data_IF_579703932781
#
_entry.id   IF_579703932781
#
_cell.length_a   1.000
_cell.length_b   1.000
_cell.length_c   1.000
_cell.angle_alpha   90.00
_cell.angle_beta   90.00
_cell.angle_gamma   90.00
#
_symmetry.space_group_name_H-M   'P 1'
#
loop_
_entity.id
_entity.type
_entity.pdbx_description
1 polymer ?
#
# COMPACT_ATOMS: atom_id res chain seq x y z
N UNK A 1 19.11 -7.53 -54.16
CA UNK A 1 18.54 -6.73 -55.26
C UNK A 1 19.03 -5.32 -55.04
N UNK A 2 19.81 -4.36 -55.98
CA UNK A 2 20.42 -2.91 -55.56
C UNK A 2 19.27 -2.76 -56.17
N UNK A 3 18.45 -1.40 -55.12
CA UNK A 3 18.98 0.27 -55.77
C UNK A 3 19.44 1.41 -54.56
N UNK A 4 20.14 2.28 -55.30
CA UNK A 4 20.95 3.23 -54.44
C UNK A 4 20.21 4.12 -55.26
N UNK A 5 20.16 5.24 -54.13
CA UNK A 5 19.91 6.75 -54.62
C UNK A 5 20.58 7.86 -53.44
N UNK A 6 21.31 8.57 -54.25
CA UNK A 6 22.05 9.55 -53.52
C UNK A 6 21.67 10.79 -53.48
N UNK A 7 21.85 12.08 -52.74
CA UNK A 7 21.68 13.05 -52.55
C UNK A 7 22.22 14.30 -51.73
N UNK A 8 23.17 14.85 -51.84
CA UNK A 8 24.01 16.14 -50.72
C UNK A 8 23.36 17.21 -50.97
N UNK A 9 23.65 17.29 -49.43
CA UNK A 9 23.94 18.35 -48.58
C UNK A 9 22.13 19.58 -48.72
N UNK A 10 22.37 20.99 -48.16
CA UNK A 10 23.72 21.62 -46.60
C UNK A 10 22.93 21.52 -45.55
N UNK A 11 23.45 21.56 -44.60
CA UNK A 11 23.60 22.56 -43.46
C UNK A 11 22.49 23.41 -43.55
N UNK A 12 21.77 23.32 -42.12
CA UNK A 12 21.53 24.59 -41.64
C UNK A 12 20.10 24.15 -40.33
N UNK A 13 21.43 24.33 -39.15
CA UNK A 13 20.18 23.94 -37.81
C UNK A 13 19.59 25.69 -36.93
N UNK A 14 18.54 25.62 -37.74
CA UNK A 14 17.41 26.29 -36.80
C UNK A 14 16.72 25.94 -35.73
N UNK A 15 16.99 26.39 -33.85
CA UNK A 15 15.90 25.70 -33.51
C UNK A 15 14.79 25.52 -33.63
N UNK A 16 13.80 24.42 -32.88
CA UNK A 16 12.45 24.46 -33.77
C UNK A 16 12.12 24.93 -32.47
N UNK A 17 11.05 25.86 -31.99
CA UNK A 17 10.77 26.28 -30.56
C UNK A 17 9.79 24.95 -30.52
N UNK A 18 9.74 24.79 -28.73
CA UNK A 18 9.07 23.63 -27.93
C UNK A 18 7.90 24.61 -28.08
N UNK A 19 6.68 23.76 -28.65
CA UNK A 19 5.44 24.00 -28.75
C UNK A 19 4.61 24.22 -27.49
N UNK A 20 4.22 25.04 -26.47
CA UNK A 20 3.68 24.66 -25.64
C UNK A 20 2.26 24.40 -25.48
N UNK A 21 2.71 22.98 -25.02
CA UNK A 21 1.26 22.05 -25.26
C UNK A 21 -0.15 22.94 -24.26
N UNK A 22 -0.52 23.45 -24.78
CA UNK A 22 -2.12 24.16 -24.46
C UNK A 22 -2.74 23.28 -23.81
N UNK A 23 -3.48 23.17 -22.14
CA UNK A 23 -4.24 22.60 -21.59
C UNK A 23 -5.26 22.31 -22.44
N UNK A 24 -5.63 21.64 -23.15
CA UNK A 24 -7.39 21.44 -23.55
C UNK A 24 -8.23 21.31 -22.66
N UNK A 25 -9.08 22.71 -22.24
CA UNK A 25 -10.22 22.79 -20.99
C UNK A 25 -11.05 21.65 -20.71
N UNK A 26 -11.21 21.15 -19.92
CA UNK A 26 -12.19 19.67 -19.78
C UNK A 26 -13.55 20.30 -19.47
N UNK A 27 -14.28 19.80 -20.74
CA UNK A 27 -16.04 20.30 -20.41
C UNK A 27 -16.32 20.51 -19.40
N UNK A 28 -17.20 21.63 -18.83
CA UNK A 28 -17.74 21.82 -17.40
C UNK A 28 -18.95 21.03 -17.36
N UNK A 29 -18.78 19.84 -16.28
CA UNK A 29 -20.33 19.27 -16.43
C UNK A 29 -21.08 20.23 -15.61
N UNK A 30 -22.38 21.00 -16.01
CA UNK A 30 -23.35 21.43 -15.16
C UNK A 30 -24.35 20.85 -14.21
N UNK A 31 -23.45 21.66 -13.34
CA UNK A 31 -24.10 21.11 -11.63
C UNK A 31 -25.49 20.81 -11.78
N UNK A 32 -26.17 19.58 -11.61
CA UNK A 32 -26.79 18.37 -10.85
C UNK A 32 -25.87 18.13 -9.87
N UNK A 33 -25.37 19.02 -8.49
CA UNK A 33 -25.10 18.45 -7.27
C UNK A 33 -26.02 17.44 -6.79
N UNK A 34 -26.20 16.08 -6.94
CA UNK A 34 -26.98 15.38 -6.22
C UNK A 34 -25.85 15.21 -5.13
N UNK A 35 -26.55 15.66 -3.44
CA UNK A 35 -25.96 15.51 -2.33
C UNK A 35 -25.52 14.81 -1.80
N UNK A 36 -23.92 14.87 -1.57
CA UNK A 36 -23.19 13.62 -0.52
C UNK A 36 -24.21 13.97 0.57
N UNK A 37 -24.78 12.34 0.75
CA UNK A 37 -24.85 11.83 2.09
C UNK A 37 -24.78 10.29 1.89
N UNK A 38 -23.48 9.73 2.78
CA UNK A 38 -23.46 8.37 2.45
C UNK A 38 -24.88 7.80 2.91
N UNK A 39 -25.47 7.59 2.92
CA UNK A 39 -26.75 6.47 2.65
C UNK A 39 -26.01 5.88 4.18
N UNK A 40 -26.57 5.51 5.33
CA UNK A 40 -26.17 4.45 6.42
C UNK A 40 -26.15 3.46 5.95
N UNK A 41 -25.02 2.55 5.47
CA UNK A 41 -25.02 1.16 4.86
C UNK A 41 -25.44 0.11 5.65
N UNK A 42 -25.35 0.26 7.23
CA UNK A 42 -25.10 -0.50 7.83
C UNK A 42 -25.66 -0.06 9.54
N UNK A 43 -26.96 1.11 9.39
CA UNK A 43 -27.94 1.77 10.25
C UNK A 43 -28.87 0.54 10.89
N UNK A 44 -28.85 -0.66 10.74
CA UNK A 44 -29.64 -1.83 11.41
C UNK A 44 -28.72 -2.82 11.88
N UNK A 45 -27.61 -2.53 11.91
CA UNK A 45 -27.31 -4.09 12.61
C UNK A 45 -27.13 -3.90 14.23
N UNK A 46 -27.94 -4.46 15.11
CA UNK A 46 -28.04 -4.29 16.51
C UNK A 46 -26.47 -4.51 17.31
N UNK A 47 -25.83 -5.23 16.55
CA UNK A 47 -24.45 -5.17 17.24
C UNK A 47 -23.44 -4.84 16.30
N UNK A 48 -23.02 -3.68 15.53
CA UNK A 48 -21.84 -3.39 15.06
C UNK A 48 -20.50 -3.86 14.77
N UNK A 49 -19.92 -3.78 13.90
CA UNK A 49 -18.33 -4.73 14.61
C UNK A 49 -17.78 -3.37 15.66
N UNK A 50 -16.91 -3.74 16.19
CA UNK A 50 -15.56 -2.94 16.99
C UNK A 50 -14.21 -3.03 16.55
N UNK A 51 -13.78 -2.06 16.24
CA UNK A 51 -12.49 -2.14 15.39
C UNK A 51 -11.18 -1.58 16.06
N UNK A 52 -9.98 -2.17 16.41
CA UNK A 52 -9.39 -1.54 16.91
C UNK A 52 -7.82 -1.12 15.72
N UNK A 53 -7.61 0.19 15.86
CA UNK A 53 -6.22 0.81 14.74
C UNK A 53 -4.99 0.64 15.71
N UNK A 54 -4.24 -0.01 14.95
CA UNK A 54 -2.66 -0.50 15.76
C UNK A 54 -1.50 0.27 14.59
N UNK A 55 -1.26 1.22 15.21
CA UNK A 55 -0.17 2.38 14.21
C UNK A 55 -1.87 4.07 13.61
N UNK A 56 -1.54 4.30 14.38
CA UNK A 56 -2.02 6.17 14.33
C UNK A 56 -1.28 6.83 12.80
N UNK A 57 -1.00 6.37 11.90
CA UNK A 57 0.14 6.83 10.39
C UNK A 57 -0.96 6.92 9.82
N UNK A 58 -0.22 7.02 8.38
CA UNK A 58 -1.19 7.70 7.41
C UNK A 58 -2.26 6.48 7.16
N UNK A 59 -1.90 5.29 7.33
CA UNK A 59 -2.42 3.91 6.58
C UNK A 59 -3.35 4.09 8.21
N UNK A 60 -3.46 4.10 9.06
CA UNK A 60 -4.15 4.20 10.18
C UNK A 60 -5.26 5.14 9.87
N UNK A 61 -5.44 6.39 9.71
CA UNK A 61 -5.96 7.06 9.14
C UNK A 61 -6.86 6.77 7.93
N UNK A 62 -6.35 6.53 7.03
CA UNK A 62 -6.99 5.70 5.69
C UNK A 62 -7.99 4.40 5.81
N UNK A 63 -7.68 3.58 6.67
CA UNK A 63 -8.69 2.62 7.11
C UNK A 63 -9.58 3.29 8.49
N UNK A 64 -9.47 4.08 9.15
CA UNK A 64 -10.28 4.52 10.05
C UNK A 64 -11.38 5.38 9.48
N UNK A 65 -10.78 6.31 8.55
CA UNK A 65 -11.86 7.42 7.07
C UNK A 65 -12.61 6.33 6.68
N UNK A 66 -12.33 5.33 6.02
CA UNK A 66 -12.46 4.64 5.05
C UNK A 66 -14.03 3.87 6.01
N UNK A 67 -13.69 3.53 7.47
CA UNK A 67 -14.72 2.45 8.65
C UNK A 67 -15.73 3.60 8.49
N UNK A 68 -15.64 4.68 9.32
CA UNK A 68 -16.64 5.89 9.88
C UNK A 68 -17.16 6.22 9.01
N UNK A 69 -16.93 6.83 7.53
CA UNK A 69 -17.40 7.24 6.20
C UNK A 69 -18.31 6.08 5.55
N UNK A 70 -17.71 4.86 5.39
CA UNK A 70 -18.84 3.81 5.13
C UNK A 70 -19.22 2.89 5.15
N UNK A 71 -19.14 2.65 6.82
CA UNK A 71 -19.53 1.62 7.30
C UNK A 71 -20.08 1.87 8.74
N UNK A 72 -21.23 1.00 9.22
CA UNK A 72 -22.09 1.32 10.29
C UNK A 72 -20.86 0.78 11.57
N UNK A 73 -19.25 0.14 11.57
CA UNK A 73 -18.15 -0.10 12.32
C UNK A 73 -18.18 0.94 12.95
N UNK A 74 -17.60 0.50 14.53
CA UNK A 74 -16.92 1.58 15.36
C UNK A 74 -15.52 1.58 15.56
N UNK A 75 -14.96 2.27 15.40
CA UNK A 75 -13.41 2.23 16.11
C UNK A 75 -13.65 2.53 17.60
N UNK A 76 -13.33 1.20 18.09
CA UNK A 76 -13.26 1.23 19.69
C UNK A 76 -11.77 1.72 20.57
N UNK A 77 -11.16 1.29 20.01
CA UNK A 77 -9.51 1.95 20.23
C UNK A 77 -8.71 2.39 18.99
N UNK A 78 -7.20 2.51 19.45
CA UNK A 78 -5.89 2.74 19.18
C UNK A 78 -5.05 2.50 19.72
N UNK A 79 -3.77 1.68 19.53
CA UNK A 79 -2.51 1.52 19.92
C UNK A 79 -1.60 2.06 19.31
N UNK A 80 -0.98 3.29 19.81
CA UNK A 80 0.13 3.99 18.96
C UNK A 80 1.43 4.58 19.60
N UNK A 81 2.32 4.15 19.56
CA UNK A 81 3.88 5.01 20.49
C UNK A 81 3.52 6.35 20.48
N UNK A 82 3.66 7.34 19.74
CA UNK A 82 3.76 8.35 19.73
C UNK A 82 2.42 9.09 20.37
N UNK A 83 2.00 9.81 21.42
CA UNK A 83 1.40 10.20 22.47
C UNK A 83 0.40 11.34 21.47
N UNK A 84 0.78 12.70 20.54
CA UNK A 84 0.41 13.27 19.84
C UNK A 84 -0.70 12.66 18.33
N UNK A 85 -0.20 11.64 18.36
CA UNK A 85 -0.69 10.82 16.69
C UNK A 85 -2.20 10.02 16.96
N UNK A 86 -1.79 9.51 18.47
CA UNK A 86 -2.33 8.67 19.18
C UNK A 86 -4.18 9.70 19.64
N UNK A 87 -3.44 11.06 20.30
CA UNK A 87 -4.56 11.73 20.81
C UNK A 87 -5.23 12.58 19.68
N UNK A 88 -4.87 13.27 18.71
CA UNK A 88 -5.31 13.41 17.15
C UNK A 88 -6.37 12.23 16.69
N UNK A 89 -5.60 10.79 16.28
CA UNK A 89 -6.38 9.71 16.18
C UNK A 89 -7.84 9.60 17.35
N UNK A 90 -7.26 10.08 18.43
CA UNK A 90 -8.91 9.53 19.05
C UNK A 90 -9.90 10.62 19.04
N UNK A 91 -9.36 12.09 19.08
CA UNK A 91 -10.28 13.25 18.64
C UNK A 91 -10.68 12.64 17.44
N UNK A 92 -10.27 12.20 16.40
CA UNK A 92 -10.64 12.33 15.27
C UNK A 92 -11.70 11.00 15.38
N UNK A 93 -11.60 10.33 15.37
CA UNK A 93 -12.31 8.54 15.30
C UNK A 93 -13.31 8.45 16.18
N UNK A 94 -12.87 8.77 17.48
CA UNK A 94 -13.32 7.87 18.47
C UNK A 94 -14.69 8.97 19.14
N UNK A 95 -13.76 10.01 19.74
CA UNK A 95 -14.65 11.05 20.67
C UNK A 95 -16.08 11.45 20.16
N UNK A 96 -16.23 11.67 18.80
CA UNK A 96 -17.46 12.43 17.80
C UNK A 96 -18.41 11.38 18.12
N UNK A 97 -17.84 10.18 18.39
CA UNK A 97 -18.91 9.03 18.41
C UNK A 97 -19.56 8.47 19.83
N UNK A 98 -18.93 9.00 20.58
CA UNK A 98 -19.01 8.93 22.57
C UNK A 98 -20.08 10.15 22.78
N UNK A 99 -19.87 10.83 21.94
CA UNK A 99 -21.10 11.65 22.32
C UNK A 99 -22.15 11.99 21.66
N UNK A 100 -22.23 10.89 20.48
CA UNK A 100 -23.36 10.57 20.25
C UNK A 100 -24.29 9.52 20.74
N UNK A 101 -23.93 8.60 22.38
CA UNK A 101 -24.70 7.94 22.85
C UNK A 101 -24.02 6.72 22.43
N UNK A 102 -23.23 6.44 21.97
CA UNK A 102 -22.13 5.25 21.52
C UNK A 102 -21.03 5.16 22.11
N UNK A 103 -21.38 5.10 24.01
CA UNK A 103 -20.60 5.00 24.98
C UNK A 103 -19.69 3.75 24.88
N UNK A 104 -18.01 4.21 25.15
CA UNK A 104 -16.96 3.37 25.43
C UNK A 104 -16.48 2.76 26.64
N UNK A 105 -17.37 1.94 27.50
CA UNK A 105 -17.03 1.56 29.18
C UNK A 105 -16.20 1.20 29.67
N UNK A 106 -15.11 1.01 28.72
CA UNK A 106 -13.31 0.68 28.14
C UNK A 106 -12.38 1.52 28.00
N UNK A 107 -11.20 1.51 28.25
CA UNK A 107 -9.84 1.86 27.70
C UNK A 107 -9.62 2.31 25.91
N UNK A 108 -9.38 3.15 25.30
CA UNK A 108 -9.85 3.42 23.77
C UNK A 108 -8.53 3.84 23.22
N UNK A 109 -7.58 4.41 24.00
CA UNK A 109 -5.92 4.50 23.70
C UNK A 109 -4.93 3.58 24.32
N UNK A 110 -4.14 3.31 23.86
CA UNK A 110 -2.86 2.38 24.11
C UNK A 110 -1.62 2.83 23.83
N UNK A 111 -0.21 2.98 24.64
CA UNK A 111 0.85 3.21 24.06
C UNK A 111 1.38 2.07 22.98
N UNK A 112 1.33 0.70 23.09
CA UNK A 112 1.40 -0.40 22.72
C UNK A 112 0.80 -1.27 22.80
N UNK A 113 0.70 -1.93 21.58
CA UNK A 113 -0.42 -2.98 20.73
C UNK A 113 -0.68 -4.50 22.18
N UNK A 114 0.02 -4.29 22.43
CA UNK A 114 0.56 -5.71 23.76
C UNK A 114 0.00 -5.00 25.00
N UNK A 115 -0.22 -4.29 25.08
CA UNK A 115 -1.07 -3.30 26.47
C UNK A 115 -2.14 -2.97 25.98
N UNK A 116 -2.70 -3.40 24.92
CA UNK A 116 -4.33 -3.52 24.67
C UNK A 116 -4.46 -5.03 24.32
N UNK A 117 -3.52 -5.99 24.03
CA UNK A 117 -3.37 -7.42 24.42
C UNK A 117 -3.57 -7.67 25.64
N UNK A 118 -3.03 -7.18 26.35
CA UNK A 118 -2.68 -7.44 28.29
C UNK A 118 -3.99 -7.25 28.34
N UNK A 119 -4.47 -5.94 28.43
CA UNK A 119 -6.33 -5.77 28.98
C UNK A 119 -7.33 -6.45 28.29
N UNK A 120 -7.69 -6.70 26.67
CA UNK A 120 -8.26 -8.04 25.77
C UNK A 120 -8.04 -8.87 26.76
N UNK A 121 -6.83 -9.28 27.17
CA UNK A 121 -7.16 -10.94 27.24
C UNK A 121 -7.54 -10.97 28.84
N UNK A 122 -7.43 -10.22 29.48
CA UNK A 122 -7.70 -10.06 30.92
C UNK A 122 -9.50 -9.70 31.28
N UNK A 123 -9.74 -8.78 30.01
CA UNK A 123 -10.95 -8.98 29.95
C UNK A 123 -11.79 -9.59 29.15
N UNK A 124 -11.90 -10.70 28.20
CA UNK A 124 -12.45 -11.78 28.45
C UNK A 124 -12.27 -12.85 29.65
N UNK A 125 -11.31 -12.51 30.22
CA UNK A 125 -11.53 -13.57 31.55
C UNK A 125 -12.94 -13.34 32.38
N UNK A 126 -12.47 -12.10 32.73
CA UNK A 126 -13.94 -11.86 33.62
C UNK A 126 -15.18 -11.47 32.79
N UNK A 127 -15.25 -12.34 31.59
CA UNK A 127 -16.90 -12.26 31.56
C UNK A 127 -17.32 -11.12 30.34
N UNK A 128 -16.23 -10.10 30.37
CA UNK A 128 -17.38 -8.89 29.58
C UNK A 128 -18.07 -9.65 28.19
N UNK A 129 -18.96 -8.04 28.05
CA UNK A 129 -20.16 -8.16 26.96
C UNK A 129 -18.83 -7.95 25.77
N UNK A 130 -18.91 -6.51 25.52
CA UNK A 130 -18.03 -6.20 24.68
C UNK A 130 -15.98 -5.90 23.95
N UNK A 131 -15.87 -6.56 23.20
CA UNK A 131 -14.83 -6.67 22.60
C UNK A 131 -14.23 -5.97 21.73
N UNK A 132 -13.30 -6.16 20.66
CA UNK A 132 -12.86 -5.64 19.63
C UNK A 132 -13.02 -7.16 18.74
N UNK A 133 -13.40 -6.98 17.31
CA UNK A 133 -14.11 -7.62 16.40
C UNK A 133 -12.31 -7.35 15.53
N UNK A 134 -11.85 -6.77 15.01
CA UNK A 134 -10.90 -6.41 13.91
C UNK A 134 -9.69 -5.29 14.52
N UNK A 135 -8.82 -6.01 14.27
CA UNK A 135 -7.12 -4.93 13.91
C UNK A 135 -6.32 -4.32 12.38
N UNK A 136 -6.07 -3.74 12.90
CA UNK A 136 -5.38 -2.89 11.44
C UNK A 136 -3.82 -2.46 11.77
N UNK A 137 -2.70 -2.29 11.02
CA UNK A 137 -1.22 -2.23 11.48
C UNK A 137 -0.91 -1.73 10.13
N UNK A 138 0.29 -0.22 10.51
CA UNK A 138 1.19 -0.08 9.52
C UNK A 138 2.15 0.00 10.22
N UNK A 139 3.82 0.19 9.51
CA UNK A 139 4.94 0.63 9.38
C UNK A 139 5.74 0.52 8.44
N UNK A 140 7.11 1.37 8.33
CA UNK A 140 7.82 1.02 7.03
C UNK A 140 9.10 1.60 6.83
N UNK A 141 10.19 0.98 6.91
CA UNK A 141 11.60 1.69 6.86
C UNK A 141 12.62 0.41 6.75
N UNK A 142 13.04 -0.19 7.24
CA UNK A 142 13.97 -1.58 7.12
C UNK A 142 13.36 -2.65 7.11
N UNK A 143 13.97 -3.65 6.74
CA UNK A 143 13.51 -4.92 6.37
C UNK A 143 13.57 -5.75 8.24
N UNK A 144 14.31 -5.36 8.73
CA UNK A 144 14.72 -6.16 10.31
C UNK A 144 13.40 -5.63 10.98
N UNK A 145 13.13 -4.50 10.41
CA UNK A 145 12.19 -3.56 11.68
C UNK A 145 10.46 -3.55 11.31
N UNK A 146 10.21 -4.15 9.75
CA UNK A 146 9.43 -3.87 9.29
C UNK A 146 9.17 -5.10 8.77
N UNK A 147 9.18 -5.03 7.31
CA UNK A 147 8.86 -6.27 5.87
C UNK A 147 9.23 -5.70 4.92
N UNK A 148 9.90 -6.95 4.15
CA UNK A 148 10.27 -7.10 2.34
C UNK A 148 9.29 -5.92 1.91
N UNK A 149 10.05 -5.22 0.52
CA UNK A 149 9.30 -4.68 -0.22
C UNK A 149 8.17 -5.19 -0.72
N UNK A 150 7.80 -6.55 -1.11
CA UNK A 150 6.74 -6.91 -2.07
C UNK A 150 5.80 -7.33 -0.81
N UNK A 151 5.88 -7.48 0.39
CA UNK A 151 4.98 -7.74 1.27
C UNK A 151 4.40 -6.02 1.74
N UNK A 152 5.45 -5.23 1.50
CA UNK A 152 4.61 -4.26 2.22
C UNK A 152 3.88 -3.15 1.04
N UNK A 153 4.66 -2.98 -0.17
CA UNK A 153 3.55 -2.51 -1.50
C UNK A 153 3.08 -3.54 -1.98
N UNK A 154 2.90 -4.21 -2.24
CA UNK A 154 2.59 -5.39 -3.23
C UNK A 154 1.87 -7.03 -3.05
N UNK A 155 1.78 -6.84 -1.71
CA UNK A 155 1.64 -8.25 -1.34
C UNK A 155 -0.27 -8.26 -2.17
N UNK A 156 -1.07 -7.23 -2.02
CA UNK A 156 -2.42 -7.53 -2.65
C UNK A 156 -1.86 -7.67 -4.32
N UNK A 157 -0.92 -7.23 -4.71
CA UNK A 157 -0.53 -7.85 -6.19
C UNK A 157 -0.36 -9.33 -6.35
N UNK A 158 0.15 -9.47 -5.66
CA UNK A 158 0.54 -11.03 -5.00
C UNK A 158 -0.88 -11.90 -5.22
N UNK A 159 -1.37 -11.37 -4.14
CA UNK A 159 -2.75 -12.00 -4.00
C UNK A 159 -3.78 -11.86 -5.11
N UNK A 160 -3.57 -10.64 -6.06
CA UNK A 160 -4.42 -10.62 -7.59
C UNK A 160 -3.77 -12.00 -8.39
N UNK A 161 -2.88 -11.75 -8.27
CA UNK A 161 -2.18 -12.65 -9.04
C UNK A 161 -2.52 -14.35 -8.81
N UNK A 162 -2.41 -14.64 -7.56
CA UNK A 162 -3.02 -15.94 -6.97
C UNK A 162 -4.46 -16.01 -6.87
N UNK A 163 -4.83 -15.19 -7.28
CA UNK A 163 -6.45 -15.10 -7.12
C UNK A 163 -7.09 -15.34 -8.47
N UNK A 164 -6.33 -14.36 -9.51
CA UNK A 164 -6.55 -14.97 -10.89
C UNK A 164 -6.38 -16.48 -11.50
N UNK A 165 -4.69 -16.47 -10.88
CA UNK A 165 -4.38 -17.59 -11.94
C UNK A 165 -4.88 -19.05 -11.11
N UNK A 166 -4.79 -19.07 -9.46
CA UNK A 166 -5.14 -20.39 -9.15
C UNK A 166 -6.91 -20.62 -8.27
N UNK A 167 -7.55 -19.52 -8.40
CA UNK A 167 -8.53 -19.48 -7.12
C UNK A 167 -10.07 -17.83 -7.35
N UNK A 168 -10.41 -18.40 -6.87
CA UNK A 168 -11.79 -19.37 -6.84
C UNK A 168 -11.88 -20.44 -7.25
N UNK A 169 -11.47 -22.00 -6.66
CA UNK A 169 -11.81 -22.84 -7.71
C UNK A 169 -13.59 -23.09 -7.20
N UNK A 170 -13.77 -22.97 -8.21
CA UNK A 170 -15.91 -23.29 -8.55
C UNK A 170 -15.60 -24.51 -7.23
N UNK A 171 -17.01 -24.55 -6.87
CA UNK A 171 -17.27 -25.53 -5.68
C UNK A 171 -17.47 -27.03 -6.65
N UNK A 172 -15.97 -27.60 -5.87
CA UNK A 172 -16.22 -28.90 -6.34
C UNK A 172 -14.75 -28.86 -7.09
N UNK A 173 -14.10 -27.73 -7.90
CA UNK A 173 -12.80 -27.66 -8.17
C UNK A 173 -11.59 -27.41 -7.74
N UNK A 174 -10.71 -28.33 -7.86
CA UNK A 174 -9.69 -28.26 -7.16
C UNK A 174 -8.54 -26.75 -7.46
N UNK A 175 -8.01 -26.05 -6.75
CA UNK A 175 -7.32 -24.74 -6.62
C UNK A 175 -6.05 -25.50 -7.75
N UNK A 176 -5.35 -24.69 -8.71
CA UNK A 176 -4.72 -24.91 -8.90
C UNK A 176 -3.30 -24.64 -8.53
N UNK A 177 -2.66 -25.06 -7.92
CA UNK A 177 -1.13 -24.29 -7.12
C UNK A 177 -0.04 -23.78 -7.96
N UNK A 178 0.65 -22.87 -7.29
CA UNK A 178 1.91 -22.43 -7.96
C UNK A 178 2.70 -24.44 -8.01
N UNK A 179 3.85 -24.13 -9.08
CA UNK A 179 4.42 -25.28 -9.13
C UNK A 179 6.34 -24.58 -8.75
N UNK A 180 6.31 -23.49 -9.31
CA UNK A 180 7.94 -23.26 -9.03
C UNK A 180 7.49 -20.96 -9.38
N UNK A 181 8.73 -20.79 -8.60
CA UNK A 181 9.37 -19.56 -8.32
C UNK A 181 10.31 -19.24 -8.41
N UNK A 182 10.67 -17.81 -9.04
CA UNK A 182 11.80 -16.67 -9.13
C UNK A 182 11.52 -15.64 -8.82
N UNK A 183 12.43 -14.84 -7.97
CA UNK A 183 12.39 -13.53 -7.61
C UNK A 183 14.04 -13.19 -7.73
N UNK A 184 13.69 -11.67 -8.30
CA UNK A 184 15.05 -11.40 -8.50
C UNK A 184 15.33 -9.62 -8.03
N UNK A 185 16.17 -9.16 -7.30
CA UNK A 185 15.31 -7.78 -7.07
C UNK A 185 16.82 -7.67 -5.76
N UNK A 186 16.89 -5.85 -6.14
CA UNK A 186 18.01 -5.87 -4.94
C UNK A 186 17.65 -4.04 -5.46
N UNK A 187 18.49 -3.63 -3.85
CA UNK A 187 18.78 -1.95 -3.62
C UNK A 187 19.45 -1.48 -4.91
N UNK A 188 19.24 -0.98 -6.17
CA UNK A 188 20.05 -0.81 -7.04
C UNK A 188 20.85 0.52 -7.32
N UNK A 189 19.79 1.57 -6.77
CA UNK A 189 19.90 3.14 -6.97
C UNK A 189 20.35 3.85 -5.96
N UNK A 190 19.90 3.66 -4.40
CA UNK A 190 20.27 3.91 -3.68
C UNK A 190 21.28 3.79 -2.60
N UNK A 191 22.34 3.59 -3.31
CA UNK A 191 23.64 2.82 -2.40
C UNK A 191 24.50 4.11 -2.74
N UNK A 192 25.78 4.05 -2.06
CA UNK A 192 26.95 5.19 -1.79
C UNK A 192 27.60 4.98 -2.94
N UNK A 193 27.76 4.00 -3.66
CA UNK A 193 28.38 3.87 -4.81
C UNK A 193 27.88 4.33 -6.00
N UNK A 194 26.37 4.90 -5.94
CA UNK A 194 25.83 5.70 -7.09
C UNK A 194 25.36 7.44 -5.94
N UNK A 195 26.07 7.49 -4.91
CA UNK A 195 26.02 9.00 -4.89
C UNK A 195 26.64 10.08 -6.10
N UNK A 196 26.52 11.05 -6.67
CA UNK A 196 26.91 11.71 -7.61
C UNK A 196 28.36 12.47 -6.63
N UNK A 197 29.69 12.74 -7.23
CA UNK A 197 30.68 13.06 -6.80
C UNK A 197 30.30 14.43 -6.08
N UNK A 198 29.62 15.09 -7.65
CA UNK A 198 29.47 16.45 -6.75
C UNK A 198 29.05 16.97 -5.73
N UNK A 199 28.30 15.40 -4.89
CA UNK A 199 27.47 15.80 -3.47
C UNK A 199 28.63 15.86 -2.72
N UNK A 200 29.87 15.01 -2.75
CA UNK A 200 30.44 15.01 -1.92
C UNK A 200 30.06 14.18 -0.47
N UNK A 201 30.77 14.48 0.84
CA UNK A 201 30.90 13.88 2.03
C UNK A 201 29.45 14.36 2.68
N UNK A 202 28.72 15.33 1.68
CA UNK A 202 27.10 15.54 2.74
C UNK A 202 26.13 14.45 2.90
N UNK A 203 25.86 14.25 4.13
CA UNK A 203 24.58 13.09 4.66
C UNK A 203 23.63 13.28 4.47
N UNK A 204 23.67 14.89 4.60
CA UNK A 204 21.86 15.46 4.94
C UNK A 204 21.53 16.94 3.54
N UNK A 205 20.56 16.61 3.11
CA UNK A 205 19.79 17.05 1.84
C UNK A 205 20.33 18.89 2.54
N UNK A 206 19.92 19.29 3.69
CA UNK A 206 20.43 20.82 3.58
C UNK A 206 22.00 21.72 3.73
N UNK A 207 22.71 20.28 3.71
CA UNK A 207 24.24 20.59 3.86
C UNK A 207 24.74 20.08 2.41
N UNK A 208 23.53 19.44 1.56
CA UNK A 208 24.63 19.38 0.33
C UNK A 208 24.44 20.15 -1.23
N UNK A 209 25.70 20.43 -1.47
CA UNK A 209 26.37 21.10 -2.01
C UNK A 209 25.54 21.04 -3.43
N UNK A 210 25.03 20.20 -3.86
CA UNK A 210 24.10 20.03 -4.58
C UNK A 210 22.45 19.89 -4.76
N UNK A 211 22.07 20.26 -3.88
CA UNK A 211 20.70 20.58 -3.07
C UNK A 211 20.20 21.03 -4.35
N UNK A 212 20.21 22.25 -4.93
CA UNK A 212 19.29 22.81 -5.56
C UNK A 212 19.24 22.30 -6.97
N UNK A 213 20.14 21.28 -7.38
CA UNK A 213 20.05 20.45 -9.13
C UNK A 213 19.26 18.80 -8.66
N UNK A 214 19.66 18.26 -7.36
CA UNK A 214 19.70 17.00 -6.85
C UNK A 214 17.48 16.76 -6.72
N UNK A 215 17.48 15.75 -7.67
CA UNK A 215 16.31 15.73 -7.82
C UNK A 215 15.54 15.02 -6.40
N UNK A 216 16.55 14.35 -5.80
CA UNK A 216 15.90 13.78 -4.17
C UNK A 216 16.10 15.00 -3.01
N UNK A 217 16.53 16.01 -3.49
CA UNK A 217 15.94 16.88 -2.35
C UNK A 217 15.14 17.09 -1.24
N UNK A 218 15.42 16.55 -0.07
CA UNK A 218 14.22 17.00 0.95
C UNK A 218 13.77 18.36 1.06
N UNK A 219 14.55 19.15 1.12
CA UNK A 219 14.29 20.73 0.98
C UNK A 219 13.04 20.77 -0.23
N UNK A 220 13.67 20.27 -1.11
CA UNK A 220 12.67 20.73 -2.62
C UNK A 220 11.01 19.47 -2.55
N UNK A 221 11.16 18.23 -2.35
CA UNK A 221 10.23 17.52 -2.09
C UNK A 221 9.36 17.90 -1.14
N UNK A 222 9.79 17.91 0.26
CA UNK A 222 8.66 17.87 1.41
C UNK A 222 8.36 19.93 1.10
N UNK A 223 9.33 21.05 1.29
CA UNK A 223 9.28 22.03 1.64
C UNK A 223 8.44 23.06 0.19
N UNK A 224 9.01 22.68 -0.92
CA UNK A 224 8.57 23.29 -1.87
C UNK A 224 7.75 23.79 -3.03
N UNK A 225 7.66 21.71 -3.10
CA UNK A 225 6.70 20.96 -4.03
C UNK A 225 5.28 20.73 -3.03
N UNK A 226 5.80 20.85 -1.73
CA UNK A 226 3.95 20.95 -0.74
C UNK A 226 3.54 21.86 -0.03
N UNK A 227 4.77 22.05 1.19
CA UNK A 227 4.73 22.80 2.01
C UNK A 227 4.41 24.22 1.43
N UNK A 228 4.80 24.61 0.64
CA UNK A 228 5.25 26.06 0.25
C UNK A 228 3.93 26.15 -0.77
N UNK A 229 3.58 24.89 -1.23
CA UNK A 229 2.11 24.53 -2.27
C UNK A 229 0.71 25.20 -1.38
N UNK A 230 1.05 25.00 0.48
CA UNK A 230 -0.34 24.66 1.35
C UNK A 230 -0.93 23.18 1.37
N UNK A 231 0.44 22.27 0.94
CA UNK A 231 -0.23 20.99 1.43
C UNK A 231 0.71 20.94 2.61
N UNK A 232 0.53 20.95 3.98
CA UNK A 232 0.71 19.95 4.89
C UNK A 232 0.54 18.44 5.30
N UNK A 233 -0.40 18.09 4.49
CA UNK A 233 -0.95 16.47 4.49
C UNK A 233 0.15 15.70 4.09
N UNK A 234 0.20 14.12 3.83
CA UNK A 234 0.91 13.57 3.07
C UNK A 234 1.30 14.59 1.36
N UNK A 235 2.87 14.49 1.73
CA UNK A 235 3.74 13.33 2.16
C UNK A 235 4.63 14.28 3.10
N UNK A 236 3.95 15.80 3.74
CA UNK A 236 5.24 16.47 4.85
C UNK A 236 4.13 16.29 5.86
N UNK A 237 3.41 15.78 6.48
CA UNK A 237 2.68 15.04 7.84
C UNK A 237 3.49 13.93 7.83
N UNK A 238 4.12 12.95 7.43
CA UNK A 238 4.93 12.00 7.94
C UNK A 238 6.08 12.57 8.61
N UNK A 239 6.79 13.41 8.03
CA UNK A 239 7.97 13.85 8.77
C UNK A 239 7.99 14.92 9.40
N UNK A 240 6.68 15.70 9.86
CA UNK A 240 6.08 16.23 11.00
C UNK A 240 4.76 15.86 11.07
N UNK A 241 4.25 15.13 12.42
CA UNK A 241 3.08 15.22 12.49
C UNK A 241 2.01 16.56 12.61
N UNK A 242 2.78 17.36 13.62
CA UNK A 242 2.30 18.49 13.91
C UNK A 242 2.12 19.95 13.36
N UNK A 243 2.71 19.40 11.91
CA UNK A 243 2.67 20.37 10.59
C UNK A 243 1.46 20.99 10.29
N UNK A 244 0.82 20.24 10.29
CA UNK A 244 -0.92 20.55 10.01
C UNK A 244 -1.63 21.79 10.71
N UNK A 245 -1.18 21.32 12.00
CA UNK A 245 -1.46 22.41 12.96
C UNK A 245 -0.83 23.69 13.37
N UNK A 246 0.66 23.76 13.16
CA UNK A 246 1.36 24.78 12.71
C UNK A 246 1.01 25.29 11.64
N UNK A 247 1.29 25.07 10.63
CA UNK A 247 0.57 25.68 9.75
C UNK A 247 -0.55 26.70 9.69
N UNK A 248 -1.75 25.97 10.31
CA UNK A 248 -2.81 26.55 10.53
C UNK A 248 -3.28 27.46 11.78
N UNK A 249 -1.97 27.15 12.79
CA UNK A 249 -2.19 28.15 13.43
C UNK A 249 -1.08 29.28 13.57
N UNK A 250 -0.05 28.62 13.12
CA UNK A 250 0.72 30.23 13.10
C UNK A 250 1.80 30.35 12.27
N UNK A 251 1.09 29.67 10.93
CA UNK A 251 1.36 30.51 9.64
C UNK A 251 2.80 29.73 8.80
N UNK A 252 2.31 29.81 7.89
CA UNK A 252 3.37 29.40 6.79
C UNK A 252 4.62 29.26 7.42
N UNK A 253 5.58 30.28 7.82
CA UNK A 253 7.10 30.67 8.02
C UNK A 253 7.37 29.58 9.12
N UNK A 254 6.03 29.19 10.36
CA UNK A 254 6.45 28.91 11.03
C UNK A 254 6.92 27.49 11.40
N UNK A 255 5.92 26.38 10.16
CA UNK A 255 5.34 25.43 9.83
C UNK A 255 6.66 25.26 8.90
N UNK A 256 7.32 26.05 7.94
CA UNK A 256 8.66 26.26 7.41
C UNK A 256 9.45 25.81 7.93
N UNK A 257 10.01 26.92 9.26
CA UNK A 257 10.86 26.40 10.26
C UNK A 257 10.85 25.29 10.75
N UNK A 258 9.86 24.46 11.37
CA UNK A 258 9.48 23.17 12.10
C UNK A 258 9.78 22.43 10.96
N UNK A 259 9.63 22.01 10.15
CA UNK A 259 10.37 21.16 8.78
C UNK A 259 11.43 20.98 8.53
N UNK A 260 12.01 22.41 8.33
CA UNK A 260 13.43 22.45 8.10
C UNK A 260 14.51 21.92 9.16
N UNK A 261 13.73 22.46 10.36
CA UNK A 261 14.74 21.69 11.83
C UNK A 261 14.31 19.86 11.53
N UNK A 262 13.37 19.74 11.17
CA UNK A 262 13.11 18.37 11.52
C UNK A 262 13.86 17.54 10.30
N UNK A 263 13.90 17.94 9.03
CA UNK A 263 14.94 17.95 7.38
C UNK A 263 16.35 17.73 8.07
N UNK A 264 17.26 18.77 8.98
CA UNK A 264 18.34 19.07 9.22
C UNK A 264 18.47 17.72 10.10
N UNK A 265 17.57 17.14 10.66
CA UNK A 265 18.48 15.81 11.74
C UNK A 265 18.93 14.83 10.93
N UNK A 266 20.12 14.53 11.51
CA UNK A 266 20.90 13.45 11.05
C UNK A 266 21.97 12.18 11.88
N UNK A 267 22.41 11.06 11.37
CA UNK A 267 23.48 10.38 12.20
C UNK A 267 24.89 10.65 11.73
N UNK A 268 25.70 10.07 12.67
CA UNK A 268 27.04 9.61 12.11
C UNK A 268 27.18 8.34 12.48
N UNK A 269 28.35 7.67 12.24
CA UNK A 269 28.78 6.54 12.53
C UNK A 269 28.92 6.21 13.73
N UNK A 270 29.20 7.25 14.84
CA UNK A 270 29.29 7.09 16.51
C UNK A 270 27.52 7.59 17.02
N UNK A 271 26.42 7.60 16.58
CA UNK A 271 24.80 7.41 16.46
C UNK A 271 24.86 6.14 16.95
N UNK A 272 24.30 5.81 18.14
CA UNK A 272 23.76 4.48 18.40
C UNK A 272 23.06 3.33 17.06
N UNK A 273 23.15 2.61 17.17
CA UNK A 273 22.04 1.70 16.00
C UNK A 273 20.86 1.77 16.63
N UNK A 274 20.35 1.35 17.57
CA UNK A 274 18.97 1.54 18.12
C UNK A 274 17.98 2.68 18.28
N UNK A 275 19.42 4.04 17.95
CA UNK A 275 18.86 5.33 17.86
C UNK A 275 18.48 5.38 16.46
N UNK A 276 19.00 5.47 16.11
CA UNK A 276 19.01 5.72 14.30
C UNK A 276 17.58 4.14 13.63
N UNK A 277 17.56 3.37 14.73
CA UNK A 277 16.58 2.34 14.05
C UNK A 277 15.13 3.18 14.66
N UNK A 278 15.25 3.76 15.69
CA UNK A 278 13.55 4.06 16.03
C UNK A 278 12.36 4.75 15.36
N UNK A 279 13.30 5.73 14.07
CA UNK A 279 12.65 6.60 13.62
C UNK A 279 13.27 7.08 12.43
N UNK A 280 12.58 7.71 10.83
CA UNK A 280 13.23 7.71 9.28
C UNK A 280 13.95 9.03 9.78
N UNK A 281 14.81 8.83 8.98
CA UNK A 281 15.40 10.61 9.10
C UNK A 281 15.28 10.91 7.48
N UNK A 282 14.19 11.87 7.17
CA UNK A 282 13.61 12.47 5.84
C UNK A 282 14.47 12.95 5.38
N UNK A 283 15.21 13.74 5.79
CA UNK A 283 16.20 14.90 5.46
C UNK A 283 17.66 14.35 4.75
N UNK A 284 18.09 12.60 5.32
CA UNK A 284 19.40 12.26 5.17
C UNK A 284 19.61 11.93 3.62
N UNK A 285 20.49 12.08 2.90
CA UNK A 285 21.08 11.56 1.37
C UNK A 285 20.15 9.77 1.04
N UNK A 286 19.62 10.12 -0.06
CA UNK A 286 19.43 8.53 0.26
C UNK A 286 20.45 7.76 -0.37
N UNK A 287 21.39 8.29 -0.83
CA UNK A 287 22.81 7.16 -1.20
C UNK A 287 23.44 6.89 0.42
N UNK A 288 22.95 7.99 1.30
CA UNK A 288 23.69 7.76 2.64
C UNK A 288 23.41 6.83 3.98
N UNK A 289 21.84 7.07 3.65
CA UNK A 289 20.66 6.34 4.13
C UNK A 289 20.98 4.94 4.47
N UNK A 290 20.32 4.10 5.50
CA UNK A 290 20.24 2.45 6.07
C UNK A 290 19.43 1.76 5.02
N UNK A 291 18.55 2.33 4.14
CA UNK A 291 17.53 2.06 3.36
C UNK A 291 18.07 0.34 2.82
N UNK A 292 17.22 -0.48 2.90
CA UNK A 292 17.78 -1.90 2.68
C UNK A 292 16.72 -2.99 1.12
N UNK A 293 16.00 -2.08 1.81
CA UNK A 293 14.37 -2.16 0.78
C UNK A 293 14.86 -2.77 -0.38
N UNK A 294 14.29 -3.27 -1.86
CA UNK A 294 14.36 -3.29 -3.01
C UNK A 294 13.56 -1.98 -4.03
N UNK A 295 14.62 -1.50 -4.54
CA UNK A 295 13.89 -0.05 -5.27
C UNK A 295 14.00 -0.80 -6.70
N UNK A 296 14.04 -2.17 -7.21
CA UNK A 296 13.78 -2.91 -8.52
C UNK A 296 13.44 -4.68 -7.97
N UNK A 297 12.31 -4.55 -7.99
CA UNK A 297 12.43 -6.83 -7.84
C UNK A 297 10.93 -7.24 -9.03
N UNK A 298 11.51 -8.07 -9.84
CA UNK A 298 10.80 -9.19 -10.88
C UNK A 298 10.66 -10.24 -9.70
N UNK A 299 9.25 -11.00 -9.92
CA UNK A 299 8.79 -11.92 -9.46
C UNK A 299 7.94 -13.01 -10.72
N UNK A 300 9.13 -14.10 -11.39
CA UNK A 300 8.04 -15.44 -11.92
C UNK A 300 7.34 -16.38 -10.92
N UNK A 301 6.05 -16.39 -11.71
CA UNK A 301 5.54 -17.76 -10.84
C UNK A 301 5.46 -18.21 -11.93
N UNK A 302 5.28 -20.18 -11.73
CA UNK A 302 4.81 -20.31 -12.93
C UNK A 302 4.09 -22.14 -12.05
N UNK A 303 2.99 -22.33 -13.47
CA UNK A 303 2.24 -23.50 -12.84
C UNK A 303 2.23 -24.57 -13.61
N UNK A 304 2.46 -25.74 -13.72
CA UNK A 304 2.54 -26.87 -14.17
C UNK A 304 1.11 -27.23 -15.23
N UNK A 305 0.82 -28.25 -15.95
CA UNK A 305 -0.34 -29.15 -16.54
C UNK A 305 -0.77 -29.61 -15.03
N UNK A 306 -1.99 -30.01 -14.57
CA UNK A 306 -2.59 -31.22 -13.45
C UNK A 306 -4.01 -31.37 -14.10
N UNK A 307 -3.08 -32.60 -14.84
CA UNK A 307 -4.62 -33.55 -15.52
C UNK A 307 -5.55 -33.89 -14.74
N UNK A 308 -5.43 -33.55 -13.39
CA UNK A 308 -6.62 -34.00 -12.04
C UNK A 308 -7.47 -32.82 -12.29
N UNK A 309 -6.73 -31.76 -12.49
CA UNK A 309 -7.94 -30.62 -12.66
C UNK A 309 -8.50 -30.27 -13.71
N UNK A 310 -7.69 -30.64 -14.82
CA UNK A 310 -7.48 -30.41 -16.15
C UNK A 310 -6.83 -29.35 -16.46
N UNK A 311 -6.32 -28.63 -15.24
CA UNK A 311 -5.89 -26.99 -15.13
C UNK A 311 -4.26 -26.93 -16.49
N UNK A 312 -4.00 -25.89 -17.37
CA UNK A 312 -2.93 -25.67 -17.77
C UNK A 312 -2.38 -24.90 -17.33
N UNK A 313 -0.64 -25.56 -17.81
CA UNK A 313 0.29 -24.32 -17.40
C UNK A 313 0.20 -23.35 -17.44
N UNK A 314 1.08 -22.16 -16.80
CA UNK A 314 0.77 -20.21 -16.64
C UNK A 314 1.86 -19.76 -15.65
N UNK A 315 2.39 -18.93 -16.64
CA UNK A 315 3.10 -18.02 -16.09
C UNK A 315 2.78 -16.73 -15.82
N UNK A 316 2.82 -16.24 -14.69
CA UNK A 316 3.37 -14.36 -13.67
C UNK A 316 4.39 -14.44 -13.71
N UNK A 317 4.35 -13.01 -14.14
CA UNK A 317 5.52 -11.69 -14.43
C UNK A 317 4.91 -10.58 -13.24
N UNK A 318 5.44 -10.41 -12.52
CA UNK A 318 5.10 -8.98 -11.88
C UNK A 318 6.92 -8.41 -11.58
N UNK A 319 6.79 -7.10 -11.84
CA UNK A 319 7.55 -6.24 -11.64
C UNK A 319 7.31 -4.96 -10.95
N UNK A 320 8.29 -4.84 -10.18
CA UNK A 320 7.65 -3.38 -9.01
C UNK A 320 9.36 -2.78 -9.09
N UNK A 321 9.09 -1.30 -9.60
CA UNK A 321 10.15 -0.40 -9.80
C UNK A 321 9.57 1.08 -9.30
N UNK A 322 10.99 1.37 -8.55
CA UNK A 322 10.43 2.78 -7.87
C UNK A 322 10.80 4.10 -8.93
N UNK A 323 11.37 3.83 -10.01
CA UNK A 323 11.65 5.16 -11.32
C UNK A 323 10.59 4.60 -12.70
N UNK A 324 9.33 5.29 -12.46
CA UNK A 324 8.45 5.20 -13.14
C UNK A 324 7.22 6.60 -13.06
N UNK A 325 7.39 7.10 -14.16
CA UNK A 325 5.94 8.21 -14.81
C UNK A 325 4.83 7.72 -13.85
N UNK A 326 4.79 6.88 -13.57
CA UNK A 326 2.93 5.81 -13.35
C UNK A 326 3.39 5.60 -12.23
N UNK A 327 4.05 6.87 -11.20
CA UNK A 327 3.96 6.44 -9.38
C UNK A 327 2.52 5.58 -9.39
N UNK A 328 2.28 4.85 -8.66
CA UNK A 328 1.01 3.99 -7.98
C UNK A 328 0.19 3.70 -8.91
N UNK A 329 0.38 3.40 -9.95
CA UNK A 329 -0.97 3.03 -10.99
C UNK A 329 -0.25 1.45 -11.02
N UNK A 330 -1.43 0.72 -11.24
CA UNK A 330 -1.02 -0.97 -11.57
C UNK A 330 -1.25 -0.63 -13.18
N UNK A 331 -0.52 -1.34 -13.64
CA UNK A 331 -0.95 -1.93 -15.39
C UNK A 331 -0.75 -3.06 -15.66
N UNK A 332 -1.07 -3.91 -16.17
CA UNK A 332 -0.64 -5.07 -16.97
C UNK A 332 -1.67 -5.71 -18.20
N UNK A 333 -1.00 -6.74 -18.49
CA UNK A 333 -1.65 -7.47 -19.57
C UNK A 333 -1.92 -8.95 -19.10
N UNK A 334 -2.72 -9.65 -19.57
CA UNK A 334 -2.94 -11.23 -19.55
C UNK A 334 -3.39 -11.31 -21.17
N UNK A 335 -3.03 -12.47 -21.32
CA UNK A 335 -2.64 -13.22 -22.70
C UNK A 335 -3.67 -14.59 -22.58
N UNK A 336 -4.55 -14.70 -23.25
CA UNK A 336 -5.29 -15.84 -23.88
C UNK A 336 -5.54 -16.23 -25.10
N UNK A 337 -6.18 -17.12 -25.05
CA UNK A 337 -6.32 -18.18 -26.43
C UNK A 337 -7.40 -17.55 -27.15
N UNK A 338 -8.18 -16.28 -26.68
CA UNK A 338 -8.87 -16.11 -27.56
C UNK A 338 -9.05 -14.86 -27.65
N UNK A 339 -7.96 -13.97 -26.85
CA UNK A 339 -8.11 -12.41 -26.54
C UNK A 339 -6.75 -12.25 -26.23
N UNK A 340 -7.05 -11.11 -25.71
CA UNK A 340 -5.97 -10.32 -24.85
C UNK A 340 -6.59 -9.27 -23.67
N UNK A 341 -6.53 -9.08 -22.58
CA UNK A 341 -6.43 -8.08 -21.98
C UNK A 341 -5.54 -6.96 -21.11
N UNK A 342 -6.01 -5.76 -21.54
CA UNK A 342 -4.95 -5.01 -21.12
C UNK A 342 -5.82 -3.56 -19.86
N UNK A 343 -5.32 -3.78 -19.04
CA UNK A 343 -5.89 -2.92 -17.74
C UNK A 343 -4.48 -1.75 -17.12
N UNK A 344 -5.29 -0.68 -17.14
CA UNK A 344 -4.43 0.19 -16.17
C UNK A 344 -5.44 0.57 -14.78
N UNK A 345 -5.32 1.56 -13.70
CA UNK A 345 -5.71 2.34 -12.70
C UNK A 345 -7.23 2.73 -13.31
N UNK A 346 -7.14 3.29 -14.70
CA UNK A 346 -8.05 3.74 -15.14
C UNK A 346 -9.06 2.89 -15.97
N UNK A 347 -8.33 2.08 -16.90
CA UNK A 347 -9.31 1.50 -17.88
C UNK A 347 -9.45 -0.50 -17.74
N UNK A 348 -9.95 -1.22 -17.87
CA UNK A 348 -9.45 -2.34 -18.66
C UNK A 348 -9.86 -2.55 -20.39
N UNK A 349 -9.11 -3.32 -21.15
CA UNK A 349 -9.60 -3.39 -22.35
C UNK A 349 -9.67 -4.72 -22.52
N UNK A 350 -10.72 -5.22 -23.36
CA UNK A 350 -10.73 -6.30 -24.08
C UNK A 350 -10.35 -6.91 -25.61
N UNK A 351 -9.22 -7.38 -26.34
CA UNK A 351 -9.84 -7.21 -27.42
C UNK A 351 -9.75 -9.55 -27.46
N UNK A 352 -10.41 -9.13 -28.27
CA UNK A 352 -11.39 -10.14 -28.98
C UNK A 352 -10.35 -10.65 -30.32
N UNK A 353 -9.58 -11.72 -30.65
CA UNK A 353 -9.38 -12.30 -31.84
C UNK A 353 -10.30 -12.94 -32.77
N UNK A 354 -11.45 -12.71 -32.13
CA UNK A 354 -11.97 -13.68 -33.63
C UNK A 354 -12.90 -13.03 -34.50
N UNK A 355 -13.09 -11.46 -33.64
CA UNK A 355 -13.53 -10.45 -34.24
C UNK A 355 -12.98 -9.01 -34.62
N UNK A 356 -11.59 -8.78 -33.77
CA UNK A 356 -10.66 -7.78 -34.25
C UNK A 356 -10.95 -6.99 -33.44
N UNK A 357 -12.37 -6.89 -32.21
CA UNK A 357 -12.98 -5.85 -31.51
C UNK A 357 -12.49 -5.89 -30.28
N UNK A 358 -12.08 -4.75 -29.97
CA UNK A 358 -11.74 -3.84 -28.39
C UNK A 358 -12.99 -3.87 -27.52
N UNK A 359 -13.45 -4.10 -26.52
CA UNK A 359 -14.16 -3.70 -25.67
C UNK A 359 -13.50 -2.86 -24.67
N UNK A 360 -14.14 -1.31 -24.02
CA UNK A 360 -13.67 -0.73 -23.11
C UNK A 360 -14.18 -0.50 -21.87
N UNK A 361 -14.13 -0.85 -20.35
CA UNK A 361 -14.67 -0.50 -19.68
C UNK A 361 -13.29 0.26 -18.77
N UNK A 362 -14.60 0.64 -17.97
CA UNK A 362 -14.27 2.43 -17.18
C UNK A 362 -14.91 2.02 -15.64
N UNK A 363 -13.48 1.06 -14.74
CA UNK A 363 -14.28 0.88 -13.23
C UNK A 363 -14.51 2.32 -12.48
N UNK A 364 -15.29 1.81 -11.34
CA UNK A 364 -15.57 2.96 -10.80
C UNK A 364 -14.47 3.69 -9.76
N UNK A 365 -13.94 5.32 -10.01
CA UNK A 365 -13.30 5.58 -9.34
C UNK A 365 -13.54 6.30 -8.80
N UNK A 366 -13.77 5.77 -6.55
CA UNK A 366 -14.20 6.30 -5.99
C UNK A 366 -13.32 7.50 -5.21
N UNK A 367 -12.01 7.76 -5.53
CA UNK A 367 -11.13 8.28 -5.18
C UNK A 367 -10.36 7.86 -3.53
N UNK A 368 -10.02 8.90 -3.01
CA UNK A 368 -9.44 8.92 -1.68
C UNK A 368 -7.95 7.40 -1.64
N UNK A 369 -7.82 6.99 -1.03
CA UNK A 369 -6.90 6.15 -0.37
C UNK A 369 -6.49 4.91 -1.71
N UNK A 370 -5.46 4.63 -2.22
CA UNK A 370 -5.29 3.85 -3.06
C UNK A 370 -6.40 3.62 -4.14
N UNK A 371 -7.10 4.73 -4.73
CA UNK A 371 -7.58 4.86 -6.04
C UNK A 371 -9.46 4.25 -5.59
N UNK A 372 -9.62 3.93 -4.45
CA UNK A 372 -10.88 3.73 -3.47
C UNK A 372 -10.79 2.32 -3.21
N UNK A 373 -9.26 1.62 -3.48
CA UNK A 373 -9.70 0.25 -3.01
C UNK A 373 -9.55 0.03 -1.56
N UNK A 374 -9.64 0.70 -0.82
CA UNK A 374 -9.34 1.05 0.75
C UNK A 374 -10.81 1.05 1.10
N UNK A 375 -11.60 1.66 0.39
CA UNK A 375 -13.08 2.11 0.75
C UNK A 375 -13.89 0.47 0.72
N UNK A 376 -13.52 -0.29 -0.66
CA UNK A 376 -14.11 -1.52 -0.88
C UNK A 376 -13.67 -2.54 -0.21
N UNK A 377 -12.47 -2.43 0.32
CA UNK A 377 -12.30 -3.91 1.50
C UNK A 377 -12.75 -3.34 2.33
N UNK A 378 -12.68 -2.50 3.13
CA UNK A 378 -13.30 -2.03 4.46
C UNK A 378 -14.74 -2.31 4.14
N UNK A 379 -15.62 -1.70 3.03
CA UNK A 379 -16.67 -2.24 3.35
C UNK A 379 -17.33 -3.66 3.40
N UNK A 380 -16.71 -4.21 2.62
CA UNK A 380 -16.43 -6.24 2.31
C UNK A 380 -15.88 -6.35 3.53
N UNK A 381 -15.38 -5.85 4.53
CA UNK A 381 -14.78 -6.63 5.54
C UNK A 381 -16.24 -6.32 6.73
N UNK A 382 -16.17 -5.24 7.04
CA UNK A 382 -17.64 -4.90 8.02
C UNK A 382 -18.76 -5.81 7.20
N UNK A 383 -18.88 -5.93 6.36
CA UNK A 383 -19.96 -6.98 5.73
C UNK A 383 -20.45 -8.28 6.24
N UNK A 384 -19.02 -8.61 6.34
CA UNK A 384 -18.64 -10.16 6.40
C UNK A 384 -19.10 -10.17 8.11
N UNK A 385 -18.02 -9.51 8.21
CA UNK A 385 -18.34 -9.35 10.00
C UNK A 385 -19.67 -9.34 10.64
N UNK A 386 -20.44 -8.31 10.32
CA UNK A 386 -21.70 -7.80 10.59
C UNK A 386 -22.57 -9.01 10.15
N UNK A 387 -22.40 -9.83 8.79
CA UNK A 387 -22.92 -10.69 8.86
C UNK A 387 -23.01 -12.10 9.26
N UNK A 388 -21.61 -12.27 10.44
CA UNK A 388 -21.38 -13.26 11.11
C UNK A 388 -21.97 -13.10 12.38
N UNK A 389 -21.75 -11.51 12.99
CA UNK A 389 -22.30 -11.27 14.41
C UNK A 389 -23.66 -11.46 14.17
N UNK A 390 -24.50 -10.92 13.49
CA UNK A 390 -26.11 -10.95 13.31
C UNK A 390 -26.81 -12.41 13.23
N UNK A 391 -25.74 -13.41 12.92
CA UNK A 391 -26.18 -14.75 12.96
C UNK A 391 -26.76 -15.04 11.31
N UNK A 392 -26.76 -14.22 10.34
CA UNK A 392 -26.80 -14.16 9.24
C UNK A 392 -26.10 -15.50 8.62
N UNK A 393 -24.83 -15.54 8.72
CA UNK A 393 -23.85 -16.57 8.16
C UNK A 393 -22.92 -16.88 8.91
N UNK A 394 -22.50 -18.24 8.60
CA UNK A 394 -20.62 -18.70 8.77
C UNK A 394 -20.07 -17.76 8.56
N UNK A 395 -18.36 -17.86 9.40
CA UNK A 395 -17.43 -17.14 8.66
C UNK A 395 -17.19 -17.52 7.30
N UNK A 396 -17.28 -18.44 7.04
CA UNK A 396 -16.81 -19.24 6.05
C UNK A 396 -17.81 -18.61 4.77
N UNK A 397 -18.70 -18.67 4.87
CA UNK A 397 -20.15 -18.13 4.10
C UNK A 397 -19.67 -16.51 3.86
N UNK A 398 -19.24 -15.89 4.99
CA UNK A 398 -19.30 -14.71 4.61
C UNK A 398 -17.31 -13.86 4.11
N UNK A 399 -16.92 -14.58 4.60
CA UNK A 399 -15.55 -14.69 3.78
C UNK A 399 -15.85 -14.63 2.27
N UNK A 400 -16.06 -15.97 1.66
CA UNK A 400 -16.53 -16.31 0.62
C UNK A 400 -17.17 -15.52 -0.40
N UNK A 401 -18.48 -14.89 0.02
CA UNK A 401 -19.20 -14.36 -0.38
C UNK A 401 -19.24 -12.28 -0.23
N UNK A 402 -18.26 -12.04 1.11
CA UNK A 402 -18.27 -10.43 1.00
C UNK A 402 -16.71 -10.52 0.48
N UNK A 403 -15.74 -10.86 0.87
CA UNK A 403 -14.61 -11.04 0.83
C UNK A 403 -13.72 -11.06 -0.59
N UNK A 404 -14.24 -12.36 -0.80
CA UNK A 404 -14.09 -13.18 -2.70
C UNK A 404 -12.77 -14.15 -2.16
N UNK A 405 -12.24 -14.11 -1.06
CA UNK A 405 -11.31 -15.25 -0.68
C UNK A 405 -11.43 -15.78 0.57
N UNK A 406 -10.93 -16.98 1.15
CA UNK A 406 -10.75 -17.55 2.02
C UNK A 406 -9.47 -17.26 2.99
N UNK A 407 -9.85 -17.61 4.22
CA UNK A 407 -8.14 -17.30 4.98
C UNK A 407 -7.04 -18.41 4.40
N UNK A 408 -7.48 -19.65 3.81
CA UNK A 408 -6.17 -20.12 3.23
C UNK A 408 -5.56 -19.98 1.96
N UNK A 409 -6.41 -19.22 1.51
CA UNK A 409 -6.12 -17.87 0.05
C UNK A 409 -5.29 -17.08 0.48
N UNK A 410 -5.80 -16.33 1.30
CA UNK A 410 -4.71 -15.43 1.93
C UNK A 410 -3.50 -15.76 2.86
N UNK A 411 -3.79 -16.56 3.61
CA UNK A 411 -1.61 -17.42 3.93
C UNK A 411 -1.04 -18.11 2.68
N UNK A 412 -1.73 -18.70 1.72
CA UNK A 412 -0.78 -18.90 0.44
C UNK A 412 -0.19 -17.72 0.22
N UNK A 413 -1.23 -16.50 -0.32
CA UNK A 413 -0.23 -15.39 -1.19
C UNK A 413 0.70 -14.39 -0.12
N UNK A 414 0.49 -14.52 1.26
CA UNK A 414 1.62 -13.80 1.62
C UNK A 414 2.82 -15.19 2.00
N UNK A 415 2.36 -16.24 2.18
CA UNK A 415 3.63 -17.20 1.85
C UNK A 415 4.43 -16.94 0.92
N UNK A 416 3.49 -16.98 0.18
CA UNK A 416 4.33 -16.60 -1.88
C UNK A 416 5.16 -15.60 -1.65
N UNK A 417 5.20 -14.16 -0.81
CA UNK A 417 5.37 -13.35 -0.54
C UNK A 417 6.75 -13.69 -0.12
N UNK A 418 7.15 -14.43 1.18
CA UNK A 418 8.15 -14.96 2.22
C UNK A 418 9.17 -16.06 1.34
N UNK A 419 8.16 -16.58 0.40
CA UNK A 419 8.92 -17.50 -0.68
C UNK A 419 9.51 -16.43 -1.63
N UNK A 420 9.36 -15.95 -2.17
CA UNK A 420 9.74 -15.49 -3.48
C UNK A 420 10.83 -14.08 -2.56
N UNK A 421 10.70 -13.58 -1.37
CA UNK A 421 11.98 -13.21 -0.73
C UNK A 421 12.87 -13.77 -0.49
N UNK A 422 12.94 -15.26 -0.13
CA UNK A 422 13.48 -16.45 0.21
C UNK A 422 14.48 -16.32 -1.24
N UNK A 423 13.74 -17.01 -2.09
CA UNK A 423 14.13 -17.12 -3.88
C UNK A 423 15.06 -15.77 -4.18
N UNK A 424 14.99 -14.72 -3.56
CA UNK A 424 15.45 -13.20 -4.34
C UNK A 424 16.82 -13.23 -3.19
N UNK A 425 17.15 -13.67 -2.23
CA UNK A 425 18.19 -13.79 -0.72
C UNK A 425 19.06 -14.84 -1.32
N UNK A 426 18.70 -15.62 -1.71
CA UNK A 426 19.26 -16.93 -2.07
C UNK A 426 20.03 -17.18 -3.58
N UNK A 427 19.09 -16.40 -4.64
CA UNK A 427 19.48 -15.93 -5.63
C UNK A 427 19.07 -17.65 -6.64
N UNK A 428 17.78 -18.02 -5.84
CA UNK A 428 17.32 -19.72 -5.75
C UNK A 428 15.92 -19.48 -6.82
N UNK A 429 15.85 -20.77 -7.88
CA UNK A 429 14.51 -21.16 -7.83
C UNK A 429 14.11 -22.09 -6.40
N UNK A 430 12.63 -21.48 -6.28
CA UNK A 430 11.77 -21.81 -4.77
C UNK A 430 10.57 -23.34 -5.91
N UNK A 431 10.80 -24.53 -5.20
CA UNK A 431 9.63 -25.38 -5.64
C UNK A 431 8.18 -25.20 -4.54
N UNK A 432 7.28 -24.33 -4.88
CA UNK A 432 6.53 -24.09 -4.33
C UNK A 432 5.66 -25.26 -3.12
N UNK A 433 5.40 -26.66 -3.57
CA UNK A 433 4.88 -27.44 -2.58
C UNK A 433 6.19 -28.30 -1.58
N UNK A 434 7.28 -27.92 -1.86
CA UNK A 434 8.05 -28.41 -0.93
C UNK A 434 8.93 -26.97 0.23
N UNK A 435 8.46 -25.97 -0.41
CA UNK A 435 8.56 -24.80 0.30
C UNK A 435 7.17 -24.88 1.18
N UNK A 436 6.14 -24.92 0.64
CA UNK A 436 5.06 -24.80 1.62
C UNK A 436 5.09 -25.58 2.79
N UNK A 437 5.30 -26.78 2.59
CA UNK A 437 5.38 -28.17 3.36
C UNK A 437 6.14 -27.78 4.72
N UNK A 438 7.12 -26.99 4.10
CA UNK A 438 8.49 -26.81 5.36
C UNK A 438 8.18 -26.00 6.33
N UNK A 439 7.50 -24.68 5.87
CA UNK A 439 7.37 -23.44 6.00
C UNK A 439 6.21 -23.34 6.68
N UNK A 440 4.90 -23.80 6.22
CA UNK A 440 4.23 -23.78 6.84
C UNK A 440 3.24 -24.96 7.22
N UNK A 441 2.91 -25.92 6.83
CA UNK A 441 2.55 -27.17 7.07
C UNK A 441 3.13 -27.56 8.42
N UNK A 442 4.28 -28.31 8.33
CA UNK A 442 5.23 -28.96 9.26
C UNK A 442 5.27 -28.07 11.06
N UNK A 443 5.77 -26.76 10.83
CA UNK A 443 5.41 -25.48 11.53
C UNK A 443 3.87 -25.28 12.48
N UNK A 444 2.88 -25.71 11.57
CA UNK A 444 1.79 -26.36 12.70
C UNK A 444 1.39 -26.82 13.31
N UNK A 445 1.68 -28.32 12.42
CA UNK A 445 2.09 -29.72 13.28
C UNK A 445 2.71 -29.42 14.53
N UNK A 446 3.90 -28.58 14.52
CA UNK A 446 5.12 -28.84 15.60
C UNK A 446 4.39 -28.17 16.97
N UNK A 447 3.19 -27.10 17.02
CA UNK A 447 2.61 -26.56 18.11
C UNK A 447 1.22 -27.33 18.52
#
# INVERSE_FOLDING_TARGET
MHNPLTGTGPSGTEPVPLAAAAAAAKPNPTTASLPLRPRRLLADSPSPPRIIIIGAGSRGHAYASAITTHTAAIIAAVAEPVAFKRDEFVATYIAPFQEQGRQQAHPHAFSDWREYVAWETERRRRGGEEGIDAAFVGNWRRESTTAPSLLTKSCHDVDFLLWMLSEPAREGERAHTPAFLSSTGKLNFYRKARKPAAAGTATNCLSCPIEEDCMFSAKKIYGERQLRKGNAKWPVKIVNPEIEDCLSTMGLDAAEKMLMKDLSEDWTSETPEEEVRKRPWFGRCVWEADNDVCDDQCVTITWEDDAASGSLAKTAQFHMVAFTEKQCERRGRIYGTKGEIEYDSVTIKVFDFATDRTETFYPEQRGGGHGGGDDGLATQFVQAVGAVKDGRMSVEEAQKKFIGCTLEEVIQSHAMVFAAEEARKQRAVVEWPAWWQRNVEERLQAK
#
